data_IF_576005119577
#
_entry.id   IF_576005119577
#
_cell.length_a   1.000
_cell.length_b   1.000
_cell.length_c   1.000
_cell.angle_alpha   90.00
_cell.angle_beta   90.00
_cell.angle_gamma   90.00
#
_symmetry.space_group_name_H-M   'P 1'
#
loop_
_entity.id
_entity.type
_entity.pdbx_description
1 polymer ?
#
# COMPACT_ATOMS: atom_id res chain seq x y z
N UNK A 1 26.43 -66.35 16.39
CA UNK A 1 27.60 -66.46 15.94
C UNK A 1 27.89 -66.88 14.75
N UNK A 2 27.91 -65.56 13.58
CA UNK A 2 28.88 -64.51 13.44
C UNK A 2 28.19 -63.50 12.60
N UNK A 3 27.56 -62.30 13.31
CA UNK A 3 27.76 -61.09 13.00
C UNK A 3 27.60 -60.17 11.46
N UNK A 4 26.80 -59.27 11.37
CA UNK A 4 26.83 -58.24 10.82
C UNK A 4 28.13 -56.99 10.58
N UNK A 5 27.65 -57.02 9.33
CA UNK A 5 29.20 -55.84 9.49
C UNK A 5 28.80 -54.21 10.34
N UNK A 6 29.61 -53.27 10.23
CA UNK A 6 29.07 -52.34 10.66
C UNK A 6 29.40 -50.97 10.59
N UNK A 7 28.57 -49.59 10.87
CA UNK A 7 28.06 -48.66 10.17
C UNK A 7 29.45 -48.25 9.38
N UNK A 8 30.55 -48.37 9.76
CA UNK A 8 31.64 -47.72 8.97
C UNK A 8 31.62 -47.71 7.39
N UNK A 9 31.76 -48.98 6.82
CA UNK A 9 32.13 -48.98 5.76
C UNK A 9 31.16 -48.67 4.36
N UNK A 10 30.26 -47.88 4.92
CA UNK A 10 29.57 -46.86 3.95
C UNK A 10 30.32 -45.56 3.68
N UNK A 11 30.99 -45.10 4.16
CA UNK A 11 31.53 -43.55 4.25
C UNK A 11 32.73 -43.45 3.68
N UNK A 12 33.45 -44.90 3.09
CA UNK A 12 34.69 -44.60 2.11
C UNK A 12 34.78 -44.19 0.77
N UNK A 13 33.31 -44.66 0.25
CA UNK A 13 32.93 -44.60 -1.30
C UNK A 13 32.70 -43.47 -2.46
N UNK A 14 32.67 -42.23 -1.52
CA UNK A 14 32.35 -41.27 -1.87
C UNK A 14 32.98 -39.75 -1.65
N UNK A 15 34.46 -40.11 -1.82
CA UNK A 15 35.80 -39.11 -1.76
C UNK A 15 36.70 -39.65 -2.71
N UNK A 16 36.27 -38.83 -4.05
CA UNK A 16 37.43 -37.76 -4.79
C UNK A 16 37.23 -38.74 -6.33
N UNK A 17 38.13 -38.25 -7.67
CA UNK A 17 37.43 -37.83 -8.30
C UNK A 17 37.95 -38.01 -9.72
N UNK A 18 36.86 -38.13 -10.85
CA UNK A 18 37.30 -38.54 -12.03
C UNK A 18 37.04 -37.23 -13.13
N UNK A 19 38.39 -36.86 -13.78
CA UNK A 19 38.71 -36.45 -14.91
C UNK A 19 38.38 -37.25 -16.34
N UNK A 20 38.03 -36.24 -16.98
CA UNK A 20 37.84 -36.53 -18.78
C UNK A 20 37.60 -37.21 -19.20
N UNK A 21 37.02 -36.58 -20.86
CA UNK A 21 36.62 -37.37 -21.74
C UNK A 21 35.57 -37.15 -22.26
N UNK A 22 34.75 -36.70 -23.76
CA UNK A 22 35.26 -36.40 -24.73
C UNK A 22 34.30 -35.32 -25.16
N UNK A 23 34.63 -34.78 -26.54
CA UNK A 23 33.85 -33.68 -27.80
C UNK A 23 33.08 -34.58 -28.60
N UNK A 24 32.38 -34.00 -29.24
CA UNK A 24 31.52 -33.94 -30.39
C UNK A 24 30.49 -32.96 -30.58
N UNK A 25 30.28 -32.30 -31.13
CA UNK A 25 30.67 -31.66 -32.75
C UNK A 25 30.09 -30.50 -33.34
N UNK A 26 30.30 -29.73 -33.82
CA UNK A 26 30.64 -28.45 -34.47
C UNK A 26 29.18 -28.73 -35.62
N UNK A 27 28.30 -27.89 -35.44
CA UNK A 27 27.13 -27.93 -36.84
C UNK A 27 27.40 -26.39 -37.82
N UNK A 28 27.54 -26.49 -38.49
CA UNK A 28 27.34 -25.06 -39.49
C UNK A 28 26.70 -24.11 -39.41
N UNK A 29 27.31 -22.98 -39.54
CA UNK A 29 27.14 -21.61 -39.39
C UNK A 29 26.34 -21.45 -40.66
N UNK A 30 24.84 -20.78 -40.64
CA UNK A 30 23.61 -20.32 -41.33
C UNK A 30 24.00 -18.63 -41.71
N UNK A 31 24.24 -17.83 -42.47
CA UNK A 31 24.27 -16.57 -42.71
C UNK A 31 23.19 -16.19 -42.77
N UNK A 32 22.38 -15.87 -41.40
CA UNK A 32 21.81 -14.68 -40.96
C UNK A 32 21.82 -13.41 -41.60
N UNK A 33 21.14 -12.46 -41.82
CA UNK A 33 21.44 -10.84 -42.40
C UNK A 33 22.36 -10.22 -41.89
N UNK A 34 23.22 -9.80 -42.44
CA UNK A 34 24.61 -8.84 -42.03
C UNK A 34 23.80 -7.98 -41.38
N UNK A 35 23.62 -7.86 -39.91
CA UNK A 35 24.06 -6.52 -39.07
C UNK A 35 24.80 -5.42 -39.82
N UNK A 36 24.20 -4.01 -39.83
CA UNK A 36 25.10 -2.66 -39.78
C UNK A 36 26.30 -2.69 -39.58
N UNK A 37 26.62 -3.04 -38.39
CA UNK A 37 27.91 -2.90 -37.38
C UNK A 37 28.82 -4.31 -38.32
N UNK A 38 28.42 -5.28 -38.84
CA UNK A 38 29.59 -5.74 -39.96
C UNK A 38 30.51 -5.10 -41.05
N UNK A 39 29.64 -3.66 -41.55
CA UNK A 39 30.05 -3.62 -42.72
C UNK A 39 30.73 -2.03 -41.91
N UNK A 40 31.14 -1.42 -40.64
CA UNK A 40 31.60 -0.59 -40.55
C UNK A 40 33.46 -1.23 -39.61
N UNK A 41 33.45 -1.88 -39.33
CA UNK A 41 34.76 -2.59 -38.70
C UNK A 41 34.58 -2.17 -37.80
N UNK A 42 34.07 -1.96 -36.81
CA UNK A 42 33.93 -1.78 -35.53
C UNK A 42 34.45 -3.12 -34.58
N UNK A 43 35.31 -3.46 -33.68
CA UNK A 43 35.90 -4.17 -33.21
C UNK A 43 34.70 -5.48 -32.51
N UNK A 44 34.32 -6.58 -32.27
CA UNK A 44 33.47 -6.83 -31.64
C UNK A 44 33.39 -6.89 -30.25
N UNK A 45 32.17 -6.39 -29.66
CA UNK A 45 31.60 -6.11 -28.46
C UNK A 45 32.19 -7.53 -27.64
N UNK A 46 32.43 -7.45 -26.13
CA UNK A 46 32.59 -8.32 -25.89
C UNK A 46 31.25 -8.91 -25.28
N UNK A 47 30.64 -10.01 -25.44
CA UNK A 47 29.88 -10.99 -24.86
C UNK A 47 29.04 -10.05 -23.50
N UNK A 48 27.73 -9.16 -23.70
CA UNK A 48 27.28 -8.62 -23.18
C UNK A 48 26.83 -9.99 -21.50
N UNK A 49 26.66 -10.44 -20.64
CA UNK A 49 26.32 -10.55 -19.97
C UNK A 49 24.96 -11.59 -20.23
N UNK A 50 24.78 -13.21 -20.46
CA UNK A 50 23.94 -14.16 -20.97
C UNK A 50 22.28 -13.38 -20.14
N UNK A 51 21.44 -13.43 -21.09
CA UNK A 51 20.32 -12.94 -20.61
C UNK A 51 19.93 -13.71 -18.86
N UNK A 52 19.97 -13.37 -17.75
CA UNK A 52 20.01 -13.80 -16.64
C UNK A 52 19.09 -15.12 -16.32
N UNK A 53 19.30 -15.92 -16.45
CA UNK A 53 18.71 -17.13 -16.32
C UNK A 53 18.16 -16.92 -14.54
N UNK A 54 16.57 -17.05 -14.41
CA UNK A 54 16.28 -16.42 -12.76
C UNK A 54 17.09 -17.13 -11.92
N UNK A 55 18.11 -16.96 -11.03
CA UNK A 55 18.84 -17.58 -10.49
C UNK A 55 17.59 -18.15 -8.88
N UNK A 56 17.25 -19.30 -8.44
CA UNK A 56 16.16 -19.79 -8.00
C UNK A 56 16.94 -18.88 -6.96
N UNK A 57 15.89 -18.77 -5.44
CA UNK A 57 16.46 -17.72 -4.54
C UNK A 57 16.49 -19.36 -3.77
N UNK A 58 17.70 -19.14 -2.49
CA UNK A 58 18.19 -20.01 -1.74
C UNK A 58 16.73 -20.85 -1.15
N UNK A 59 16.70 -21.78 -0.61
CA UNK A 59 15.61 -22.79 -0.65
C UNK A 59 14.75 -21.91 0.57
N UNK A 60 16.20 -21.06 1.33
CA UNK A 60 15.95 -20.30 2.90
C UNK A 60 15.13 -19.25 3.08
N UNK A 61 15.18 -18.46 1.87
CA UNK A 61 14.44 -17.17 1.70
C UNK A 61 12.60 -17.54 1.46
N UNK A 62 12.22 -18.51 1.31
CA UNK A 62 11.09 -18.56 0.94
C UNK A 62 10.13 -18.74 2.41
N UNK A 63 10.66 -19.58 3.33
CA UNK A 63 10.16 -19.18 4.72
C UNK A 63 9.75 -18.06 5.41
N UNK A 64 10.90 -16.98 4.88
CA UNK A 64 10.93 -15.97 5.67
C UNK A 64 10.64 -14.87 4.73
N UNK A 65 9.86 -15.09 3.31
CA UNK A 65 9.27 -13.93 2.73
C UNK A 65 7.63 -14.56 3.22
N UNK A 66 7.64 -16.24 3.12
CA UNK A 66 6.05 -16.16 4.05
C UNK A 66 5.81 -15.34 4.78
N UNK A 67 6.97 -15.74 6.44
CA UNK A 67 6.67 -15.12 7.22
C UNK A 67 6.57 -13.37 7.38
N UNK A 68 6.82 -12.78 6.67
CA UNK A 68 6.65 -11.77 6.67
C UNK A 68 5.32 -11.26 6.08
N UNK A 69 5.04 -11.95 5.15
CA UNK A 69 3.63 -11.34 4.31
C UNK A 69 2.74 -12.14 5.41
N UNK A 70 2.86 -13.08 6.26
CA UNK A 70 1.61 -13.62 6.71
C UNK A 70 1.78 -12.41 7.99
N UNK A 71 2.88 -12.58 8.76
CA UNK A 71 2.57 -11.43 9.98
C UNK A 71 1.70 -9.95 9.34
N UNK A 72 2.27 -9.34 8.18
CA UNK A 72 1.87 -8.23 7.46
C UNK A 72 0.40 -8.41 6.80
N UNK A 73 -0.37 -9.41 6.63
CA UNK A 73 -1.48 -9.81 6.07
C UNK A 73 -2.22 -9.84 7.45
N UNK A 74 -2.05 -10.39 8.68
CA UNK A 74 -2.47 -10.39 9.84
C UNK A 74 -2.35 -9.36 10.54
N UNK A 75 -1.65 -8.27 10.73
CA UNK A 75 -1.57 -6.79 11.04
C UNK A 75 -2.71 -5.44 10.28
N UNK A 76 -2.57 -6.55 8.53
CA UNK A 76 -3.56 -5.45 7.86
C UNK A 76 -4.70 -5.65 8.09
N UNK A 77 -5.55 -6.92 8.58
CA UNK A 77 -6.89 -7.82 8.88
C UNK A 77 -6.81 -6.92 10.11
N UNK A 78 -6.26 -6.35 11.13
CA UNK A 78 -6.26 -5.94 12.38
C UNK A 78 -6.73 -4.58 12.08
N UNK A 79 -6.04 -3.81 10.78
CA UNK A 79 -5.73 -2.39 10.89
C UNK A 79 -7.61 -1.97 9.95
N UNK A 80 -7.70 -2.85 9.35
CA UNK A 80 -8.37 -3.08 8.50
C UNK A 80 -10.31 -2.85 9.03
N UNK A 81 -10.36 -3.68 10.44
CA UNK A 81 -11.32 -3.97 11.69
C UNK A 81 -10.96 -2.62 12.19
N UNK A 82 -9.74 -1.96 12.46
CA UNK A 82 -9.72 -0.79 13.41
C UNK A 82 -9.89 0.37 12.76
N UNK A 83 -9.87 0.99 11.54
CA UNK A 83 -10.17 1.52 10.49
C UNK A 83 -12.02 2.33 10.88
N UNK A 84 -12.35 1.31 10.76
CA UNK A 84 -13.92 1.04 10.89
C UNK A 84 -14.23 1.22 12.48
N UNK A 85 -13.82 0.28 13.14
CA UNK A 85 -13.71 0.49 14.72
C UNK A 85 -13.97 1.52 15.46
N UNK A 86 -12.81 2.57 15.33
CA UNK A 86 -12.88 3.91 15.71
C UNK A 86 -13.68 4.67 15.34
N UNK A 87 -14.73 4.88 14.29
CA UNK A 87 -15.59 6.10 14.65
C UNK A 87 -17.07 5.49 15.29
N UNK A 88 -17.13 3.87 15.33
CA UNK A 88 -17.72 3.32 16.22
C UNK A 88 -17.63 3.54 17.88
N UNK A 89 -16.33 3.57 17.92
CA UNK A 89 -16.21 4.00 19.60
C UNK A 89 -16.49 5.11 20.19
N UNK A 90 -16.06 5.86 19.39
CA UNK A 90 -16.21 7.32 19.55
C UNK A 90 -17.76 7.98 19.44
N UNK A 91 -18.60 6.84 18.42
CA UNK A 91 -19.94 7.70 18.42
C UNK A 91 -20.30 6.79 19.89
N UNK A 92 -20.02 5.95 20.58
CA UNK A 92 -20.15 5.58 21.63
C UNK A 92 -20.53 6.00 23.10
N UNK A 93 -19.96 7.31 23.05
CA UNK A 93 -19.26 8.43 24.07
C UNK A 93 -20.06 9.77 23.20
N UNK A 94 -20.85 10.10 22.21
CA UNK A 94 -21.53 11.15 21.85
C UNK A 94 -20.42 11.69 21.16
N UNK A 95 -19.26 11.37 20.90
CA UNK A 95 -18.71 12.21 19.85
C UNK A 95 -19.10 12.72 18.03
N UNK A 96 -18.96 14.27 18.11
CA UNK A 96 -19.58 14.74 16.92
C UNK A 96 -18.84 13.94 15.57
N UNK A 97 -19.55 13.99 14.56
CA UNK A 97 -18.91 13.91 13.01
C UNK A 97 -17.74 14.49 13.27
N UNK A 98 -17.95 15.99 13.27
CA UNK A 98 -16.32 17.08 13.06
C UNK A 98 -15.41 16.14 14.23
N UNK A 99 -15.59 15.54 15.19
CA UNK A 99 -14.67 15.13 16.14
C UNK A 99 -14.80 13.99 15.39
N UNK A 100 -15.04 13.01 15.33
CA UNK A 100 -14.01 11.92 14.49
C UNK A 100 -13.94 12.05 13.09
N UNK A 101 -14.00 13.00 12.44
CA UNK A 101 -12.93 13.74 11.51
C UNK A 101 -11.96 13.95 12.07
N UNK A 102 -11.34 14.87 12.88
CA UNK A 102 -10.41 15.17 13.79
C UNK A 102 -9.57 13.91 13.68
N UNK A 103 -10.33 13.09 14.51
CA UNK A 103 -9.43 11.67 14.72
C UNK A 103 -9.32 11.27 14.12
N UNK A 104 -9.54 10.50 12.95
CA UNK A 104 -8.96 10.39 11.91
C UNK A 104 -8.20 11.25 10.94
N UNK A 105 -8.21 12.07 11.19
CA UNK A 105 -7.01 12.77 10.45
C UNK A 105 -5.83 13.02 11.33
N UNK A 106 -6.10 12.93 12.32
CA UNK A 106 -4.66 12.80 13.75
C UNK A 106 -4.29 11.77 12.59
N UNK A 107 -4.77 10.28 12.34
CA UNK A 107 -3.89 8.97 11.78
C UNK A 107 -3.41 9.28 10.56
N UNK A 108 -3.70 10.47 9.58
CA UNK A 108 -2.59 11.06 8.57
C UNK A 108 -1.46 11.71 9.29
N UNK A 109 -2.04 13.01 9.65
CA UNK A 109 -0.79 13.41 10.79
C UNK A 109 0.31 12.62 11.26
N UNK A 110 0.00 11.27 12.16
CA UNK A 110 0.80 10.43 12.82
C UNK A 110 2.01 10.19 11.51
N UNK A 111 1.03 9.17 10.45
CA UNK A 111 1.51 8.65 9.15
C UNK A 111 2.81 9.67 8.24
N UNK A 112 2.14 10.78 8.06
CA UNK A 112 2.94 11.71 7.73
C UNK A 112 4.34 12.37 8.97
N UNK A 113 4.43 11.80 9.87
CA UNK A 113 5.65 12.50 10.72
C UNK A 113 5.99 10.70 10.77
N UNK A 114 5.50 9.53 10.97
CA UNK A 114 6.31 8.28 10.59
C UNK A 114 6.85 7.97 9.36
N UNK A 115 6.28 9.25 8.16
CA UNK A 115 7.29 8.90 6.58
C UNK A 115 8.41 9.71 6.94
N UNK A 116 8.77 10.99 7.48
CA UNK A 116 9.92 11.39 7.65
C UNK A 116 10.77 10.84 9.02
N UNK A 117 10.26 10.27 10.01
CA UNK A 117 11.50 9.91 11.21
C UNK A 117 11.41 8.18 11.34
N UNK A 118 10.76 7.42 10.29
CA UNK A 118 11.08 5.81 10.76
C UNK A 118 12.05 5.23 9.91
N UNK A 119 12.25 5.88 8.97
CA UNK A 119 13.68 5.14 8.27
C UNK A 119 14.33 5.60 9.06
N UNK A 120 15.38 6.79 9.43
CA UNK A 120 16.40 6.61 10.50
C UNK A 120 15.89 5.72 11.74
N UNK A 121 14.97 5.79 12.20
CA UNK A 121 14.84 4.82 13.05
C UNK A 121 14.78 2.82 12.56
N UNK A 122 14.25 2.78 11.96
CA UNK A 122 14.50 1.29 11.39
C UNK A 122 16.10 1.64 10.94
N UNK A 123 17.07 2.11 10.24
CA UNK A 123 18.58 1.69 10.39
C UNK A 123 19.63 1.71 11.45
N UNK A 124 18.47 2.40 12.19
CA UNK A 124 19.57 2.37 13.89
C UNK A 124 19.34 0.94 14.25
N UNK A 125 17.71 0.70 14.48
CA UNK A 125 17.50 -0.63 15.72
C UNK A 125 17.32 -1.74 14.17
N UNK A 126 17.57 -2.18 13.30
CA UNK A 126 17.05 -3.70 12.23
C UNK A 126 15.68 -3.37 11.77
N UNK A 127 15.37 -3.88 10.95
CA UNK A 127 14.21 -4.01 10.58
C UNK A 127 13.37 -5.04 11.28
N UNK A 128 13.94 -6.07 11.70
CA UNK A 128 13.18 -7.16 12.51
C UNK A 128 12.79 -6.71 13.63
N UNK A 129 13.70 -5.58 14.20
CA UNK A 129 13.53 -5.00 15.84
C UNK A 129 12.28 -4.18 15.09
N UNK A 130 12.25 -3.37 14.28
CA UNK A 130 11.60 -2.31 13.87
C UNK A 130 10.49 -2.60 13.83
N UNK A 131 9.60 -3.67 13.57
CA UNK A 131 8.79 -4.41 13.18
C UNK A 131 7.44 -4.70 14.03
N UNK A 132 8.78 -5.51 14.95
CA UNK A 132 8.21 -5.92 16.55
C UNK A 132 7.97 -4.66 17.36
N UNK A 133 9.07 -3.54 17.43
CA UNK A 133 8.45 -2.48 18.13
C UNK A 133 7.34 -1.40 17.70
N UNK A 134 7.27 -1.26 16.08
CA UNK A 134 6.18 -0.80 15.78
C UNK A 134 4.70 -1.61 15.75
N UNK A 135 4.93 -2.88 15.84
CA UNK A 135 3.74 -3.79 15.89
C UNK A 135 3.23 -3.61 17.55
N UNK A 136 4.38 -3.87 18.53
CA UNK A 136 3.81 -3.69 19.90
C UNK A 136 2.85 -2.14 20.00
N UNK A 137 3.80 -1.01 19.87
CA UNK A 137 3.33 0.41 19.86
C UNK A 137 2.01 0.28 19.36
N UNK A 138 1.35 -0.48 18.21
CA UNK A 138 0.80 0.39 17.57
C UNK A 138 -0.80 -1.02 18.66
N UNK A 139 -0.19 -1.89 19.28
CA UNK A 139 -1.18 -2.70 19.48
C UNK A 139 -1.42 -1.82 21.13
N UNK A 140 -0.43 -1.15 21.89
CA UNK A 140 -0.11 -0.54 22.92
C UNK A 140 -1.23 0.96 22.84
N UNK A 141 -0.98 1.65 21.71
CA UNK A 141 -2.00 2.54 21.17
C UNK A 141 -3.39 2.05 21.21
N UNK A 142 -3.61 1.12 20.90
CA UNK A 142 -5.25 0.04 20.70
C UNK A 142 -5.60 -0.11 21.99
N UNK A 143 -4.63 -0.68 22.83
CA UNK A 143 -5.55 -0.90 24.10
C UNK A 143 -5.84 0.32 24.90
N UNK A 144 -4.59 1.32 24.82
CA UNK A 144 -5.25 3.27 25.19
C UNK A 144 -6.31 3.84 24.64
N UNK A 145 -6.88 3.07 23.62
CA UNK A 145 -8.35 3.29 22.86
C UNK A 145 -9.14 2.40 23.31
N UNK A 146 -8.75 1.31 23.94
CA UNK A 146 -10.10 0.84 24.75
C UNK A 146 -10.86 0.86 25.88
N UNK A 147 -9.39 2.19 26.82
CA UNK A 147 -9.59 2.49 27.76
C UNK A 147 -9.82 4.13 28.22
N UNK A 148 -10.23 4.71 26.57
CA UNK A 148 -10.21 5.93 26.49
C UNK A 148 -11.22 7.10 26.11
N UNK A 149 -12.09 7.71 26.51
CA UNK A 149 -13.42 8.44 26.01
C UNK A 149 -13.30 9.70 25.51
N UNK A 150 -11.82 10.43 25.70
CA UNK A 150 -11.71 11.51 25.55
C UNK A 150 -11.30 11.95 23.82
N UNK A 151 -11.69 12.92 23.50
CA UNK A 151 -11.97 13.07 22.07
C UNK A 151 -10.36 13.52 21.62
N UNK A 152 -9.55 14.28 23.00
CA UNK A 152 -8.09 14.52 22.57
C UNK A 152 -7.34 13.49 22.67
N UNK A 153 -7.21 12.87 23.87
CA UNK A 153 -6.88 11.47 23.76
C UNK A 153 -7.18 10.40 22.54
N UNK A 154 -8.04 10.38 22.30
CA UNK A 154 -8.35 9.64 21.23
C UNK A 154 -7.15 9.94 19.98
N UNK A 155 -7.59 11.42 19.92
CA UNK A 155 -6.71 12.12 18.67
C UNK A 155 -5.31 11.95 19.26
N UNK A 156 -4.33 11.90 20.06
CA UNK A 156 -2.97 11.50 20.14
C UNK A 156 -3.17 10.09 20.04
N UNK A 157 -4.05 9.08 20.65
CA UNK A 157 -3.66 7.50 20.33
C UNK A 157 -3.65 7.37 18.70
N UNK A 158 -4.93 8.36 17.91
CA UNK A 158 -4.89 7.77 16.58
C UNK A 158 -3.45 8.26 15.99
N UNK A 159 -2.65 9.21 16.39
CA UNK A 159 -1.51 9.55 15.54
C UNK A 159 -0.86 8.92 16.02
N UNK A 160 -0.33 8.38 17.07
CA UNK A 160 0.59 7.78 17.44
C UNK A 160 0.27 5.73 17.02
N UNK A 161 -1.02 5.50 16.73
CA UNK A 161 -0.98 4.26 15.67
C UNK A 161 -0.75 4.57 14.26
N UNK A 162 -1.03 5.62 13.40
CA UNK A 162 -0.62 6.41 12.43
C UNK A 162 1.02 6.02 12.49
N UNK A 163 1.49 6.55 12.96
CA UNK A 163 3.38 7.03 13.30
C UNK A 163 4.02 5.49 13.27
N UNK A 164 3.25 4.28 14.15
CA UNK A 164 3.41 3.01 14.13
C UNK A 164 3.16 1.95 13.36
N UNK A 165 1.80 2.54 12.82
CA UNK A 165 1.41 1.90 11.21
C UNK A 165 2.29 2.56 9.97
N UNK A 166 2.83 3.24 9.76
CA UNK A 166 3.85 3.72 8.82
C UNK A 166 5.22 3.39 9.07
N UNK A 167 5.49 3.28 9.97
CA UNK A 167 6.82 2.70 10.73
C UNK A 167 6.70 0.87 10.36
N UNK A 168 5.91 0.29 10.69
CA UNK A 168 5.81 -1.00 10.01
C UNK A 168 5.77 -1.33 8.41
N UNK A 169 4.96 -0.62 7.39
CA UNK A 169 4.81 -0.37 6.14
C UNK A 169 6.38 0.10 5.65
N UNK A 170 6.71 0.68 6.36
CA UNK A 170 8.18 1.47 5.84
C UNK A 170 9.00 0.06 6.14
N UNK A 171 8.59 -0.32 7.16
CA UNK A 171 9.57 -1.79 7.36
C UNK A 171 10.08 -3.14 6.34
N UNK A 172 8.23 -3.66 6.85
CA UNK A 172 8.12 -4.41 5.32
C UNK A 172 8.85 -3.97 4.03
N UNK A 173 8.27 -2.88 3.34
CA UNK A 173 8.93 -2.31 2.22
C UNK A 173 10.38 -2.74 1.86
N UNK A 174 11.39 -1.80 3.01
CA UNK A 174 12.45 -1.87 2.68
C UNK A 174 12.67 -3.54 3.07
N UNK A 175 12.49 -3.83 3.73
CA UNK A 175 12.61 -5.58 4.00
C UNK A 175 12.30 -6.08 2.52
N UNK A 176 11.29 -6.14 1.81
CA UNK A 176 10.81 -6.81 0.74
C UNK A 176 12.25 -6.49 -0.31
N UNK A 177 12.00 -5.08 -0.46
CA UNK A 177 12.67 -4.74 -1.27
C UNK A 177 14.65 -5.17 -1.47
N UNK A 178 14.84 -5.58 0.22
CA UNK A 178 16.42 -5.82 0.63
C UNK A 178 16.62 -7.43 0.33
N UNK A 179 15.63 -8.26 0.81
CA UNK A 179 15.71 -9.88 0.05
C UNK A 179 15.28 -10.24 -0.92
N UNK A 180 14.52 -9.68 -1.93
CA UNK A 180 14.39 -10.04 -3.36
C UNK A 180 14.79 -9.76 -4.58
N UNK A 181 15.56 -10.44 -5.27
CA UNK A 181 16.05 -10.04 -6.61
C UNK A 181 15.46 -9.82 -7.23
N UNK A 182 15.97 -8.73 -8.38
CA UNK A 182 15.47 -7.32 -9.42
C UNK A 182 14.26 -8.60 -10.33
N UNK A 183 14.45 -9.65 -11.04
CA UNK A 183 14.06 -10.35 -12.01
C UNK A 183 12.77 -11.01 -10.88
N UNK A 184 12.41 -11.32 -9.45
CA UNK A 184 11.21 -11.29 -8.86
C UNK A 184 10.53 -9.92 -8.25
N UNK A 185 11.16 -9.00 -7.93
CA UNK A 185 11.09 -7.85 -6.98
C UNK A 185 9.51 -7.66 -7.48
N UNK A 186 8.98 -7.50 -8.82
CA UNK A 186 7.43 -7.01 -9.49
C UNK A 186 6.49 -7.87 -8.60
N UNK A 187 6.68 -9.60 -8.48
CA UNK A 187 6.06 -10.95 -8.38
C UNK A 187 5.68 -10.04 -7.15
N UNK A 188 6.70 -10.62 -6.32
CA UNK A 188 7.03 -10.25 -4.85
C UNK A 188 5.63 -9.28 -4.20
N UNK A 189 6.06 -7.85 -4.70
CA UNK A 189 5.35 -6.60 -4.49
C UNK A 189 3.93 -6.93 -4.98
N UNK A 190 3.37 -7.52 -6.39
CA UNK A 190 2.42 -7.54 -6.26
C UNK A 190 1.54 -8.18 -5.72
N UNK A 191 2.25 -9.45 -4.62
CA UNK A 191 1.85 -10.29 -4.02
C UNK A 191 1.29 -9.49 -2.53
N UNK A 192 2.58 -8.37 -2.07
CA UNK A 192 2.07 -7.87 -0.87
C UNK A 192 1.33 -6.93 -1.21
N UNK A 193 0.77 -5.91 -2.31
CA UNK A 193 -0.47 -5.61 -2.49
C UNK A 193 -1.73 -6.48 -2.29
N UNK A 194 -1.56 -7.23 -2.91
CA UNK A 194 -2.84 -8.17 -2.91
C UNK A 194 -3.11 -8.44 -1.98
N UNK A 195 -2.44 -9.11 -1.13
CA UNK A 195 -2.58 -9.08 0.22
C UNK A 195 -3.41 -8.31 1.20
N UNK A 196 -2.30 -6.68 0.68
CA UNK A 196 -2.89 -5.58 2.19
C UNK A 196 -4.18 -5.24 1.84
N UNK A 197 -5.55 -5.35 0.32
CA UNK A 197 -6.46 -4.83 -0.32
C UNK A 197 -6.82 -6.14 0.15
N UNK A 198 -6.90 -7.55 0.08
CA UNK A 198 -7.63 -8.80 0.54
C UNK A 198 -7.89 -8.55 2.40
N UNK A 199 -6.28 -8.60 2.95
CA UNK A 199 -6.77 -8.24 4.43
C UNK A 199 -7.24 -7.20 5.01
N UNK A 200 -7.30 -5.92 4.42
CA UNK A 200 -7.89 -4.66 4.87
C UNK A 200 -9.50 -5.04 4.47
N UNK A 201 -9.98 -5.93 3.55
CA UNK A 201 -11.18 -6.31 3.11
C UNK A 201 -11.67 -7.25 3.76
N UNK A 202 -10.95 -8.44 4.48
CA UNK A 202 -11.49 -8.76 5.71
C UNK A 202 -11.51 -8.93 6.96
N UNK A 203 -10.87 -7.92 6.93
CA UNK A 203 -10.47 -7.02 8.35
C UNK A 203 -11.87 -6.50 8.72
N UNK A 204 -13.08 -5.65 7.25
CA UNK A 204 -14.04 -5.37 7.53
C UNK A 204 -15.26 -6.60 7.65
N UNK A 205 -15.12 -7.55 7.32
CA UNK A 205 -15.97 -8.44 8.07
C UNK A 205 -15.96 -8.89 9.63
N UNK A 206 -14.83 -8.56 9.77
CA UNK A 206 -14.44 -8.81 11.66
C UNK A 206 -15.92 -7.96 12.30
N UNK A 207 -16.09 -6.50 11.38
CA UNK A 207 -16.91 -5.55 12.22
C UNK A 207 -18.17 -6.76 13.05
N UNK A 208 -18.48 -8.16 12.55
CA UNK A 208 -19.56 -8.46 12.83
C UNK A 208 -19.17 -9.27 14.08
N UNK A 209 -18.05 -9.35 14.81
CA UNK A 209 -17.42 -9.91 16.01
C UNK A 209 -17.64 -8.98 17.19
N UNK A 210 -18.89 -9.01 17.75
CA UNK A 210 -19.05 -8.32 19.06
C UNK A 210 -19.57 -7.21 18.60
N UNK A 211 -19.63 -6.23 19.39
CA UNK A 211 -20.55 -4.96 19.69
C UNK A 211 -19.55 -4.31 18.49
N UNK A 212 -20.02 -3.33 17.75
CA UNK A 212 -19.28 -2.28 17.01
C UNK A 212 -18.51 -1.65 17.80
N UNK A 213 -17.42 -1.02 17.66
CA UNK A 213 -17.16 0.04 18.68
C UNK A 213 -16.90 -0.17 19.86
N UNK A 214 -16.95 -1.53 20.27
CA UNK A 214 -16.88 -2.09 21.52
C UNK A 214 -15.02 -1.95 22.45
N UNK A 215 -15.04 -2.20 23.62
CA UNK A 215 -14.03 -2.38 24.39
C UNK A 215 -12.99 -3.81 23.69
N UNK A 216 -14.39 -4.68 23.64
CA UNK A 216 -14.12 -6.49 23.15
C UNK A 216 -13.57 -6.13 22.03
N UNK A 217 -14.14 -5.65 20.92
CA UNK A 217 -13.53 -5.21 19.37
C UNK A 217 -12.30 -4.84 19.69
N UNK A 218 -11.90 -3.59 20.22
CA UNK A 218 -10.38 -3.03 20.40
C UNK A 218 -10.12 -3.71 20.61
N UNK A 219 -10.03 -4.89 21.70
CA UNK A 219 -9.09 -5.90 21.78
C UNK A 219 -8.79 -6.64 21.36
N UNK A 220 -9.39 -7.02 20.23
CA UNK A 220 -9.27 -7.82 19.00
C UNK A 220 -8.25 -7.35 18.20
N UNK A 221 -8.36 -6.37 17.85
CA UNK A 221 -7.72 -5.57 17.23
C UNK A 221 -6.45 -5.61 17.83
N UNK A 222 -6.25 -5.17 19.09
CA UNK A 222 -4.70 -5.23 19.36
C UNK A 222 -4.02 -6.75 19.94
N UNK A 223 -5.37 -7.34 19.87
CA UNK A 223 -4.70 -9.18 19.86
C UNK A 223 -4.26 -9.76 18.25
N UNK A 224 -4.96 -9.04 17.55
CA UNK A 224 -4.31 -9.16 15.90
C UNK A 224 -3.25 -9.08 15.51
N UNK A 225 -3.01 -7.00 16.32
CA UNK A 225 -1.52 -6.52 15.91
C UNK A 225 0.28 -7.58 17.11
N UNK A 226 -0.94 -8.09 17.84
CA UNK A 226 0.25 -8.89 18.76
C UNK A 226 0.64 -10.34 18.13
N UNK A 227 -0.89 -10.47 17.63
CA UNK A 227 -0.49 -12.22 16.24
C UNK A 227 0.44 -11.92 15.74
N UNK A 228 0.45 -10.56 15.19
CA UNK A 228 1.61 -10.28 13.75
C UNK A 228 2.51 -10.52 13.69
N UNK A 229 3.06 -10.61 15.30
CA UNK A 229 4.64 -10.84 15.92
C UNK A 229 4.74 -11.96 15.72
N UNK A 230 3.72 -13.21 15.73
CA UNK A 230 4.08 -14.29 15.83
C UNK A 230 5.05 -14.88 14.63
N UNK A 231 4.72 -14.83 13.10
CA UNK A 231 5.40 -15.83 12.24
C UNK A 231 6.32 -15.04 12.15
N UNK A 232 7.01 -13.47 12.31
CA UNK A 232 8.32 -13.27 12.38
C UNK A 232 8.90 -13.29 13.24
N UNK A 233 8.79 -13.75 14.45
CA UNK A 233 9.45 -14.30 15.72
C UNK A 233 9.69 -15.75 15.77
N UNK A 234 8.99 -16.32 14.81
CA UNK A 234 9.04 -17.76 14.83
C UNK A 234 9.91 -18.76 13.86
N UNK A 235 9.51 -17.85 12.69
CA UNK A 235 10.47 -17.81 11.50
C UNK A 235 11.60 -17.68 11.68
N UNK A 236 12.19 -19.11 10.97
CA UNK A 236 14.06 -19.00 11.08
C UNK A 236 14.50 -18.13 9.22
N UNK A 237 15.81 -18.40 9.44
CA UNK A 237 16.47 -17.78 7.51
C UNK A 237 16.29 -16.55 7.21
N UNK A 238 16.43 -15.41 8.42
CA UNK A 238 15.98 -14.12 8.01
C UNK A 238 17.39 -13.74 7.28
N UNK A 239 17.15 -12.61 6.55
CA UNK A 239 18.28 -12.49 5.82
C UNK A 239 19.34 -11.25 7.24
N UNK A 240 20.58 -12.21 7.20
CA UNK A 240 21.33 -10.53 7.96
C UNK A 240 21.62 -9.84 7.29
N UNK A 241 21.23 -8.79 7.90
CA UNK A 241 21.15 -7.16 7.64
C UNK A 241 22.05 -7.16 6.16
N UNK A 242 21.43 -6.92 5.11
CA UNK A 242 21.97 -7.05 3.90
C UNK A 242 22.61 -5.78 4.21
N UNK A 243 24.10 -5.13 3.93
CA UNK A 243 24.50 -3.97 3.89
C UNK A 243 23.93 -3.24 3.22
N UNK A 244 23.55 -1.73 3.19
CA UNK A 244 22.69 -0.62 2.18
C UNK A 244 24.38 -0.18 1.43
N UNK A 245 24.98 -1.33 1.23
CA UNK A 245 25.95 -0.87 -0.24
C UNK A 245 25.29 -0.40 -1.26
N UNK A 246 23.94 -0.86 -1.53
CA UNK A 246 23.35 -0.62 -2.70
C UNK A 246 22.78 0.56 -2.79
N UNK A 247 22.38 1.28 -1.25
CA UNK A 247 21.61 2.41 -1.82
C UNK A 247 22.33 3.66 -2.06
N UNK A 248 22.59 4.01 -3.35
CA UNK A 248 23.18 5.30 -3.51
C UNK A 248 22.70 5.98 -2.70
N UNK A 249 23.05 6.62 -1.52
CA UNK A 249 23.10 7.76 -1.26
C UNK A 249 22.76 8.89 -2.50
N UNK A 250 21.71 8.87 -2.72
CA UNK A 250 21.15 10.10 -3.25
C UNK A 250 21.28 11.36 -2.95
N UNK A 251 21.64 12.52 -3.64
CA UNK A 251 21.74 13.75 -3.25
C UNK A 251 20.38 14.19 -2.23
N UNK A 252 20.54 14.89 -1.03
CA UNK A 252 19.18 15.02 -0.83
C UNK A 252 18.41 16.38 -1.76
N UNK A 253 17.57 16.14 -2.46
CA UNK A 253 16.88 17.20 -3.34
C UNK A 253 16.03 17.74 -1.99
N UNK A 254 15.65 18.81 -2.27
CA UNK A 254 14.70 19.81 -1.09
C UNK A 254 13.22 19.37 -1.41
N UNK A 255 12.19 19.32 -0.58
CA UNK A 255 11.46 19.18 -0.45
C UNK A 255 10.73 20.30 -1.71
N UNK A 256 10.81 21.14 -1.29
CA UNK A 256 10.53 22.32 -1.89
C UNK A 256 10.88 22.83 -3.59
N UNK A 257 12.03 21.57 -3.61
CA UNK A 257 12.74 21.52 -4.97
C UNK A 257 11.55 20.48 -5.93
N UNK A 258 11.73 19.41 -5.34
CA UNK A 258 10.50 18.13 -5.41
C UNK A 258 8.93 19.36 -6.46
N UNK A 259 8.53 19.75 -5.32
CA UNK A 259 7.58 20.44 -5.07
C UNK A 259 7.44 21.30 -6.66
N UNK A 260 8.32 22.01 -6.69
CA UNK A 260 8.64 23.21 -7.58
C UNK A 260 8.68 22.70 -9.04
N UNK A 261 9.83 21.61 -9.45
CA UNK A 261 9.72 20.52 -10.43
C UNK A 261 8.17 19.90 -10.73
N UNK A 262 7.83 19.07 -9.68
CA UNK A 262 6.57 18.74 -9.76
C UNK A 262 5.41 19.71 -11.10
N UNK A 263 5.25 20.48 -10.38
CA UNK A 263 4.47 21.65 -10.50
C UNK A 263 4.78 22.09 -11.72
N UNK A 264 6.01 22.03 -12.38
CA UNK A 264 6.33 22.65 -13.75
C UNK A 264 6.20 21.23 -14.68
N UNK A 265 6.79 20.40 -14.75
CA UNK A 265 6.86 19.24 -15.65
C UNK A 265 5.28 18.43 -15.41
N UNK A 266 4.82 18.26 -14.21
CA UNK A 266 3.52 17.36 -14.59
C UNK A 266 2.39 18.35 -13.56
N UNK A 267 1.60 19.13 -13.99
CA UNK A 267 0.68 19.98 -13.29
C UNK A 267 -0.31 19.31 -12.55
N UNK A 268 -0.90 18.03 -13.07
CA UNK A 268 -1.85 17.28 -12.18
C UNK A 268 -1.18 16.78 -10.78
N UNK A 269 0.19 16.63 -10.74
CA UNK A 269 0.62 15.94 -9.20
C UNK A 269 0.67 16.24 -8.36
N UNK A 270 0.69 17.69 -7.93
CA UNK A 270 0.10 18.25 -6.60
C UNK A 270 -1.15 18.21 -6.05
N UNK A 271 -2.15 18.45 -6.55
CA UNK A 271 -3.40 19.09 -6.84
C UNK A 271 -4.46 17.11 -6.96
N UNK A 272 -3.49 16.46 -7.77
CA UNK A 272 -3.99 15.60 -7.99
C UNK A 272 -3.77 14.56 -6.52
N UNK A 273 -2.55 14.09 -6.08
CA UNK A 273 -2.56 13.70 -5.05
C UNK A 273 -3.16 13.66 -3.95
N UNK A 274 -3.22 15.42 -3.96
CA UNK A 274 -3.97 16.44 -2.57
C UNK A 274 -5.30 15.34 -2.82
N UNK A 275 -5.93 15.53 -3.91
CA UNK A 275 -7.59 15.23 -3.98
C UNK A 275 -7.62 13.33 -3.63
N UNK A 276 -6.61 12.98 -4.02
CA UNK A 276 -6.42 11.62 -3.81
C UNK A 276 -6.98 11.36 -2.10
N UNK A 277 -6.02 11.44 -1.83
CA UNK A 277 -5.42 11.67 -0.42
C UNK A 277 -7.21 12.43 0.26
N UNK A 278 -7.93 13.39 -0.24
CA UNK A 278 -9.41 13.26 0.19
C UNK A 278 -10.32 12.60 -0.04
N UNK A 279 -10.15 12.13 -0.97
CA UNK A 279 -11.41 10.84 -1.59
C UNK A 279 -11.07 9.51 -0.57
N UNK A 280 -9.69 9.05 -0.87
CA UNK A 280 -9.33 8.43 0.15
C UNK A 280 -9.61 7.74 1.94
N UNK A 281 -9.08 9.34 2.43
CA UNK A 281 -9.48 9.91 3.34
C UNK A 281 -11.07 9.86 4.48
N UNK A 282 -12.12 10.39 3.06
CA UNK A 282 -13.18 10.56 3.61
C UNK A 282 -14.16 9.42 3.36
N UNK A 283 -13.81 8.59 2.44
CA UNK A 283 -14.38 7.08 2.80
C UNK A 283 -14.02 6.13 3.98
N UNK A 284 -12.49 5.90 4.39
CA UNK A 284 -12.37 5.33 5.54
C UNK A 284 -12.88 6.28 6.66
N UNK A 285 -13.01 7.36 6.59
CA UNK A 285 -13.49 8.05 7.83
C UNK A 285 -14.89 8.30 8.20
N UNK A 286 -15.56 8.69 6.79
CA UNK A 286 -17.10 8.83 7.44
C UNK A 286 -17.70 8.22 6.53
N UNK A 287 -17.07 7.27 5.38
CA UNK A 287 -18.24 6.40 5.09
C UNK A 287 -19.16 5.17 6.27
N UNK A 288 -18.67 4.72 7.06
CA UNK A 288 -19.16 4.14 8.29
C UNK A 288 -20.11 4.57 9.17
N UNK A 289 -19.50 5.83 9.43
CA UNK A 289 -21.30 7.29 10.02
C UNK A 289 -21.98 7.13 9.01
N UNK A 290 -21.79 7.68 7.50
CA UNK A 290 -22.79 7.75 6.48
C UNK A 290 -23.88 6.28 7.13
N UNK A 291 -23.44 5.33 6.20
CA UNK A 291 -24.10 3.95 6.21
C UNK A 291 -24.91 4.00 7.39
N UNK A 292 -24.53 3.69 8.96
CA UNK A 292 -25.34 3.98 10.07
C UNK A 292 -26.58 5.24 9.71
N UNK A 293 -26.04 6.12 9.22
CA UNK A 293 -26.99 7.12 9.63
C UNK A 293 -28.36 7.21 8.82
N UNK A 294 -28.07 6.61 7.43
CA UNK A 294 -29.06 6.26 6.71
C UNK A 294 -29.65 4.64 6.69
N UNK A 295 -29.61 3.67 7.67
CA UNK A 295 -30.28 3.05 8.61
C UNK A 295 -29.64 1.14 8.00
N UNK A 296 -27.86 1.47 7.57
CA UNK A 296 -27.57 0.22 7.16
C UNK A 296 -27.04 -0.45 8.78
N UNK A 297 -27.37 -2.08 8.79
CA UNK A 297 -26.58 -2.80 9.64
C UNK A 297 -25.20 -2.81 9.79
N UNK A 298 -24.63 -3.23 10.81
CA UNK A 298 -23.35 -3.38 10.75
C UNK A 298 -22.95 -4.60 10.11
N UNK A 299 -23.76 -5.66 9.82
CA UNK A 299 -23.46 -6.57 8.20
C UNK A 299 -23.36 -5.87 7.06
N UNK A 300 -24.61 -4.90 6.72
CA UNK A 300 -24.58 -4.71 5.05
C UNK A 300 -23.35 -3.78 5.39
N UNK A 301 -23.32 -2.58 6.46
CA UNK A 301 -21.91 -2.18 6.48
C UNK A 301 -20.51 -2.95 6.18
N UNK A 302 -20.20 -3.63 6.77
CA UNK A 302 -19.03 -4.81 6.56
C UNK A 302 -18.53 -4.87 5.45
N UNK A 303 -20.22 -5.41 4.93
CA UNK A 303 -20.12 -5.99 3.91
C UNK A 303 -19.94 -5.40 2.47
N UNK A 304 -20.46 -3.93 2.20
CA UNK A 304 -20.02 -2.43 0.95
C UNK A 304 -18.58 -2.52 1.12
N UNK A 305 -18.19 -1.98 2.83
CA UNK A 305 -16.97 -1.63 3.38
C UNK A 305 -15.82 -2.69 2.47
N UNK A 306 -16.40 -4.17 2.76
CA UNK A 306 -15.09 -5.04 2.53
C UNK A 306 -15.28 -5.31 0.88
N UNK A 307 -16.04 -5.48 0.31
CA UNK A 307 -16.36 -5.85 -1.41
C UNK A 307 -16.07 -4.43 -1.87
N UNK A 308 -16.43 -3.51 -1.72
CA UNK A 308 -15.76 -1.97 -1.97
C UNK A 308 -14.03 -2.30 -2.15
N UNK A 309 -13.52 -2.53 -1.22
CA UNK A 309 -12.00 -2.77 -0.99
C UNK A 309 -11.34 -3.85 -1.69
N UNK A 310 -12.38 -4.90 -2.20
CA UNK A 310 -12.17 -6.35 -2.59
C UNK A 310 -12.25 -5.49 -4.28
N UNK A 311 -13.03 -4.63 -5.07
CA UNK A 311 -13.40 -4.61 -6.04
C UNK A 311 -12.60 -3.29 -6.47
N UNK A 312 -12.26 -2.72 -5.59
CA UNK A 312 -10.86 -1.29 -5.51
C UNK A 312 -9.67 -2.29 -5.82
N UNK A 313 -9.57 -3.62 -5.67
CA UNK A 313 -8.43 -4.63 -5.79
C UNK A 313 -8.43 -5.10 -7.36
N UNK A 314 -10.12 -5.33 -7.40
CA UNK A 314 -9.85 -5.66 -9.01
C UNK A 314 -9.12 -4.79 -9.69
N UNK A 315 -10.19 -3.99 -9.35
CA UNK A 315 -9.74 -2.64 -10.89
C UNK A 315 -8.50 -2.24 -11.05
N UNK A 316 -7.65 -2.48 -9.85
CA UNK A 316 -6.35 -2.07 -10.31
C UNK A 316 -5.92 -2.32 -11.31
N UNK A 317 -5.55 -3.68 -11.40
CA UNK A 317 -5.62 -4.56 -13.07
C UNK A 317 -6.04 -3.87 -14.45
N UNK A 318 -7.07 -4.26 -14.07
CA UNK A 318 -7.77 -3.80 -15.83
C UNK A 318 -7.31 -1.67 -15.98
N UNK A 319 -7.49 -0.59 -14.71
CA UNK A 319 -6.79 0.23 -14.89
C UNK A 319 -5.56 0.40 -15.76
N UNK A 320 -4.77 -0.51 -14.91
CA UNK A 320 -3.16 -0.83 -15.02
C UNK A 320 -3.00 -0.66 -16.28
N UNK A 321 -3.55 -1.88 -16.81
CA UNK A 321 -3.33 -1.92 -18.26
C UNK A 321 -3.78 -0.85 -19.26
N UNK A 322 -4.95 -0.66 -18.93
CA UNK A 322 -5.29 0.43 -19.53
C UNK A 322 -4.28 1.68 -19.64
N UNK A 323 -3.71 1.95 -18.58
CA UNK A 323 -3.12 3.17 -18.48
C UNK A 323 -1.99 3.17 -19.22
N UNK A 324 -1.24 1.62 -20.03
CA UNK A 324 -0.04 1.14 -20.54
C UNK A 324 -0.43 1.70 -21.75
N UNK A 325 -1.55 1.65 -22.54
CA UNK A 325 -2.47 2.03 -23.71
C UNK A 325 -3.12 3.62 -23.81
N UNK A 326 -3.22 4.28 -22.93
CA UNK A 326 -3.85 5.58 -23.01
C UNK A 326 -2.99 6.52 -22.38
N UNK A 327 -3.39 7.70 -22.41
CA UNK A 327 -2.53 8.62 -21.71
C UNK A 327 -3.24 8.48 -20.31
N UNK A 328 -2.56 9.18 -18.99
CA UNK A 328 -2.70 8.79 -17.80
C UNK A 328 -3.88 9.90 -17.69
N UNK A 329 -3.70 10.94 -18.03
CA UNK A 329 -4.50 11.95 -17.47
C UNK A 329 -5.73 11.75 -18.32
N UNK A 330 -5.71 11.53 -19.37
CA UNK A 330 -7.45 10.78 -19.99
C UNK A 330 -8.05 9.70 -19.01
N UNK A 331 -7.33 8.98 -18.82
CA UNK A 331 -8.07 8.04 -17.90
C UNK A 331 -8.30 8.54 -16.69
N UNK A 332 -7.39 9.17 -15.84
CA UNK A 332 -7.47 9.84 -14.02
C UNK A 332 -8.83 10.45 -14.88
N UNK A 333 -9.20 11.76 -15.76
CA UNK A 333 -10.10 12.56 -15.87
C UNK A 333 -11.38 11.57 -16.55
N UNK A 334 -11.17 10.62 -17.25
CA UNK A 334 -12.63 9.50 -17.07
C UNK A 334 -12.97 9.12 -15.81
N UNK A 335 -12.18 8.13 -15.21
CA UNK A 335 -12.81 7.63 -13.69
C UNK A 335 -13.29 9.06 -12.60
N UNK A 336 -12.46 9.87 -12.73
CA UNK A 336 -12.81 10.93 -11.94
C UNK A 336 -14.52 11.42 -12.16
N UNK A 337 -14.61 11.46 -13.30
CA UNK A 337 -15.97 11.79 -13.75
C UNK A 337 -16.71 10.93 -13.72
N UNK A 338 -16.27 9.67 -13.92
CA UNK A 338 -17.35 8.52 -13.46
C UNK A 338 -17.77 8.41 -12.02
N UNK A 339 -16.74 8.53 -11.25
CA UNK A 339 -16.78 8.68 -9.67
C UNK A 339 -17.93 9.62 -9.18
N UNK A 340 -17.96 10.78 -10.21
CA UNK A 340 -18.21 11.89 -10.00
C UNK A 340 -20.40 11.80 -10.10
N UNK A 341 -20.50 11.25 -11.25
CA UNK A 341 -21.45 10.66 -11.84
C UNK A 341 -22.01 9.24 -10.83
N UNK A 342 -20.92 8.17 -10.24
CA UNK A 342 -21.76 7.65 -9.08
C UNK A 342 -22.50 8.11 -7.94
N UNK A 343 -21.57 8.79 -7.26
CA UNK A 343 -21.62 10.20 -6.21
C UNK A 343 -23.44 10.70 -6.21
N UNK A 344 -23.45 11.41 -7.58
CA UNK A 344 -24.32 12.06 -7.93
C UNK A 344 -25.36 11.64 -7.45
N UNK A 345 -26.18 10.78 -7.53
CA UNK A 345 -27.61 10.17 -7.27
C UNK A 345 -27.87 10.45 -5.76
N UNK A 346 -26.76 9.43 -5.27
CA UNK A 346 -26.58 9.39 -3.58
C UNK A 346 -26.90 10.65 -3.10
N UNK A 347 -26.66 11.93 -3.59
CA UNK A 347 -27.13 13.05 -2.99
C UNK A 347 -28.41 12.81 -1.88
N UNK A 348 -29.29 12.61 -2.61
CA UNK A 348 -30.63 12.25 -2.57
C UNK A 348 -31.29 11.25 -2.67
N UNK A 349 -30.71 10.29 -3.20
CA UNK A 349 -31.14 8.54 -2.96
C UNK A 349 -30.42 7.92 -2.04
N UNK A 350 -31.10 7.56 -1.04
CA UNK A 350 -30.20 6.40 0.33
C UNK A 350 -30.76 5.19 -0.31
N UNK A 351 -31.24 5.01 -1.35
CA UNK A 351 -31.73 3.00 -1.31
C UNK A 351 -30.86 2.03 -1.03
N UNK A 352 -30.79 1.25 0.11
CA UNK A 352 -29.51 0.50 0.57
C UNK A 352 -28.82 0.07 -0.84
N UNK A 353 -29.41 -0.84 -1.46
CA UNK A 353 -29.17 -1.55 -2.60
C UNK A 353 -28.42 -0.54 -3.95
N UNK A 354 -28.56 0.98 -3.90
CA UNK A 354 -28.28 1.78 -4.56
C UNK A 354 -27.05 2.47 -4.22
N UNK A 355 -26.82 2.44 -2.81
CA UNK A 355 -25.98 2.69 -2.12
C UNK A 355 -24.70 2.07 -2.17
N UNK A 356 -25.20 0.56 -2.54
CA UNK A 356 -24.21 -0.26 -2.35
C UNK A 356 -23.51 -0.47 -3.86
N UNK A 357 -24.32 -0.39 -4.55
CA UNK A 357 -23.86 -0.94 -6.26
C UNK A 357 -23.13 0.83 -6.73
N UNK A 358 -23.78 1.98 -6.47
CA UNK A 358 -22.86 3.00 -6.58
C UNK A 358 -21.22 3.31 -5.84
N UNK A 359 -21.40 2.80 -4.49
CA UNK A 359 -20.63 2.72 -3.57
C UNK A 359 -19.12 1.64 -4.12
N UNK A 360 -19.80 0.27 -4.58
CA UNK A 360 -18.66 0.02 -5.15
C UNK A 360 -17.67 0.44 -6.21
N UNK A 361 -18.92 0.76 -7.16
CA UNK A 361 -18.08 1.64 -8.50
C UNK A 361 -16.89 2.77 -8.50
N UNK A 362 -18.03 3.54 -7.24
CA UNK A 362 -17.29 4.81 -6.89
C UNK A 362 -15.61 4.39 -6.02
N UNK A 363 -15.54 3.32 -5.80
CA UNK A 363 -14.36 2.69 -4.52
C UNK A 363 -13.66 2.14 -5.78
N UNK A 364 -14.10 1.41 -6.67
CA UNK A 364 -13.63 0.96 -7.89
C UNK A 364 -12.46 2.30 -8.44
N UNK A 365 -13.11 2.71 -9.01
CA UNK A 365 -12.75 4.02 -9.69
C UNK A 365 -11.94 4.85 -9.04
N UNK A 366 -11.93 5.21 -7.88
CA UNK A 366 -11.38 6.14 -6.96
C UNK A 366 -9.93 5.75 -6.58
N UNK A 367 -9.85 4.09 -5.75
CA UNK A 367 -8.96 4.02 -5.82
C UNK A 367 -7.36 3.40 -6.40
N UNK A 368 -8.06 4.06 -7.87
CA UNK A 368 -6.87 3.52 -8.57
C UNK A 368 -6.37 5.52 -9.42
N UNK A 369 -7.00 5.96 -8.60
CA UNK A 369 -6.29 7.87 -8.55
C UNK A 369 -4.70 8.12 -8.26
N UNK A 370 -4.43 7.22 -7.45
CA UNK A 370 -3.35 7.59 -6.64
C UNK A 370 -2.66 6.83 -7.30
N UNK A 371 -2.27 5.47 -7.97
CA UNK A 371 -1.78 5.04 -8.53
C UNK A 371 -1.04 5.52 -10.06
N UNK A 372 -2.54 6.04 -11.02
CA UNK A 372 -2.29 6.80 -12.10
C UNK A 372 -1.59 7.87 -11.77
N UNK A 373 -1.36 8.68 -11.19
CA UNK A 373 -0.73 9.91 -10.77
C UNK A 373 0.55 9.78 -10.21
N UNK A 374 1.08 8.82 -9.42
CA UNK A 374 2.29 8.48 -9.05
C UNK A 374 2.71 8.00 -10.59
N UNK A 375 2.47 7.17 -11.25
CA UNK A 375 2.89 6.26 -12.52
C UNK A 375 3.03 7.53 -13.33
N UNK A 376 2.27 8.59 -13.78
CA UNK A 376 2.20 10.05 -14.97
C UNK A 376 3.28 10.83 -14.53
N UNK A 377 3.83 10.92 -12.88
CA UNK A 377 4.73 11.55 -12.30
C UNK A 377 5.88 11.28 -12.72
N UNK A 378 6.35 9.81 -12.58
CA UNK A 378 7.12 9.07 -11.79
C UNK A 378 7.67 8.67 -13.89
N UNK A 379 7.33 9.17 -14.68
CA UNK A 379 7.24 8.74 -16.53
C UNK A 379 7.84 9.61 -16.90
N UNK A 380 8.26 10.38 -16.02
CA UNK A 380 8.53 12.23 -16.22
C UNK A 380 9.88 12.68 -15.60
N UNK A 381 10.11 11.98 -14.55
CA UNK A 381 10.88 11.92 -13.59
C UNK A 381 12.29 11.45 -13.74
N UNK A 382 13.41 11.73 -13.95
CA UNK A 382 14.77 11.08 -14.04
C UNK A 382 14.95 10.28 -12.83
N UNK A 383 15.27 8.71 -13.53
CA UNK A 383 15.59 7.55 -12.41
C UNK A 383 16.23 7.74 -11.00
N UNK A 384 17.19 8.71 -10.91
CA UNK A 384 17.78 9.23 -10.15
C UNK A 384 17.03 10.26 -8.79
N UNK A 385 15.77 10.24 -9.63
CA UNK A 385 15.07 11.92 -8.62
C UNK A 385 13.66 10.70 -8.15
N UNK A 386 13.18 9.64 -8.88
CA UNK A 386 12.02 9.16 -8.51
C UNK A 386 12.04 8.54 -7.35
N UNK A 387 12.46 8.45 -6.47
CA UNK A 387 12.47 8.21 -4.85
C UNK A 387 12.59 9.08 -4.01
N UNK A 388 12.73 10.40 -4.31
CA UNK A 388 12.38 11.77 -3.67
C UNK A 388 11.11 12.29 -4.08
N UNK A 389 10.76 11.61 -5.25
CA UNK A 389 9.65 12.59 -5.84
C UNK A 389 8.48 11.71 -5.02
N UNK A 390 8.53 10.58 -5.82
CA UNK A 390 7.69 9.25 -4.97
C UNK A 390 7.69 9.57 -3.56
N UNK A 391 8.37 9.74 -2.43
CA UNK A 391 8.37 9.91 -1.02
C UNK A 391 7.57 11.66 -0.75
N UNK A 392 7.91 12.68 -2.04
CA UNK A 392 6.82 14.04 -1.95
C UNK A 392 5.16 13.69 -2.04
N UNK A 393 4.88 12.70 -3.25
CA UNK A 393 3.75 12.55 -3.33
C UNK A 393 2.86 12.18 -2.59
N UNK A 394 3.71 10.89 -1.58
CA UNK A 394 3.05 10.31 -0.40
C UNK A 394 3.00 11.39 0.66
N UNK A 395 3.59 12.54 0.96
CA UNK A 395 3.67 13.66 1.56
C UNK A 395 1.79 14.27 1.40
N UNK A 396 2.11 14.40 0.10
CA UNK A 396 1.08 15.51 -0.62
C UNK A 396 -0.48 14.72 -0.46
N UNK A 397 0.00 13.09 -0.73
CA UNK A 397 -1.48 12.67 -0.59
C UNK A 397 -1.79 12.99 1.49
N UNK A 398 -0.49 12.72 1.82
CA UNK A 398 -0.80 12.55 3.36
C UNK A 398 -1.27 14.30 3.91
N UNK A 399 -1.09 14.99 3.59
CA UNK A 399 -1.93 16.48 3.22
C UNK A 399 -3.28 16.14 3.20
N UNK A 400 -3.52 15.73 1.62
CA UNK A 400 -4.82 15.46 1.62
C UNK A 400 -5.60 14.81 2.65
N UNK A 401 -4.91 13.35 3.25
CA UNK A 401 -5.61 12.31 4.35
C UNK A 401 -5.74 13.34 5.18
N UNK A 402 -5.20 14.46 5.92
CA UNK A 402 -5.11 14.73 7.08
C UNK A 402 -6.45 16.14 6.52
N UNK A 403 -6.47 16.82 5.39
CA UNK A 403 -7.47 17.58 5.79
C UNK A 403 -8.87 17.15 5.10
N UNK A 404 -9.21 15.96 4.40
CA UNK A 404 -10.00 15.16 3.91
C UNK A 404 -11.17 14.91 4.94
N UNK A 405 -10.88 14.23 6.05
CA UNK A 405 -11.75 13.69 7.26
C UNK A 405 -12.68 15.14 7.44
N UNK A 406 -12.08 15.83 7.97
CA UNK A 406 -12.39 17.11 8.23
C UNK A 406 -13.09 18.28 7.61
N UNK A 407 -13.51 17.70 6.18
CA UNK A 407 -13.81 18.76 5.40
C UNK A 407 -14.78 17.79 5.14
N UNK A 408 -14.98 16.77 5.01
CA UNK A 408 -15.85 15.59 4.50
C UNK A 408 -17.03 15.79 5.85
N UNK A 409 -16.27 16.16 6.78
CA UNK A 409 -17.26 16.01 8.22
C UNK A 409 -18.11 17.38 8.28
N UNK A 410 -17.59 18.24 7.93
CA UNK A 410 -18.10 19.54 7.60
C UNK A 410 -19.15 19.15 6.89
N UNK A 411 -19.58 18.85 5.73
CA UNK A 411 -20.30 18.78 4.76
C UNK A 411 -21.66 18.00 5.41
N UNK A 412 -20.88 16.78 6.28
CA UNK A 412 -21.95 15.74 6.77
C UNK A 412 -22.54 16.83 7.59
N UNK A 413 -21.90 17.12 7.92
CA UNK A 413 -22.52 18.18 9.48
C UNK A 413 -23.81 19.41 9.28
N UNK A 414 -23.44 20.01 7.68
CA UNK A 414 -24.34 20.50 7.17
C UNK A 414 -24.93 20.30 6.16
N UNK A 415 -24.89 19.87 5.60
CA UNK A 415 -26.25 19.66 4.73
C UNK A 415 -26.60 17.70 5.20
N UNK A 416 -26.35 16.94 6.06
CA UNK A 416 -26.59 15.81 6.28
C UNK A 416 -26.36 14.16 5.82
N UNK A 417 -26.26 13.64 5.74
CA UNK A 417 -25.89 12.52 5.23
C UNK A 417 -25.43 12.26 3.66
N UNK A 418 -25.83 13.28 2.87
CA UNK A 418 -25.88 13.54 1.17
C UNK A 418 -24.32 14.06 1.41
N UNK A 419 -24.15 14.98 2.38
CA UNK A 419 -23.08 16.03 2.52
C UNK A 419 -21.62 15.01 1.98
N UNK A 420 -21.81 13.74 2.44
CA UNK A 420 -20.42 12.88 2.39
C UNK A 420 -20.37 12.98 0.75
N UNK A 421 -21.42 13.02 0.13
CA UNK A 421 -21.25 12.94 -1.98
C UNK A 421 -20.94 14.39 -2.09
N UNK A 422 -21.74 14.89 -1.83
CA UNK A 422 -21.06 16.50 -2.51
C UNK A 422 -19.83 16.43 -2.36
N UNK A 423 -19.27 16.46 -1.10
CA UNK A 423 -17.74 16.15 -1.29
C UNK A 423 -17.15 15.48 -2.07
N UNK A 424 -17.67 14.23 -2.05
CA UNK A 424 -16.68 13.48 -2.77
C UNK A 424 -16.99 13.58 -4.61
N UNK A 425 -18.05 14.20 -4.80
CA UNK A 425 -18.42 14.90 -6.11
C UNK A 425 -17.45 16.33 -6.56
N UNK A 426 -17.57 17.07 -5.43
CA UNK A 426 -16.34 18.21 -5.32
C UNK A 426 -14.98 17.88 -5.97
N UNK A 427 -14.59 16.60 -4.90
CA UNK A 427 -13.61 16.15 -5.05
C UNK A 427 -13.12 15.64 -6.46
N UNK A 428 -14.08 14.83 -7.06
CA UNK A 428 -13.67 14.17 -8.10
C UNK A 428 -13.66 14.93 -9.11
N UNK A 429 -14.87 16.13 -8.76
CA UNK A 429 -14.91 17.16 -10.15
C UNK A 429 -13.50 18.33 -10.13
N UNK A 430 -13.19 18.37 -9.32
CA UNK A 430 -11.60 19.01 -9.01
C UNK A 430 -10.48 17.92 -9.56
N UNK A 431 -10.71 16.65 -9.23
CA UNK A 431 -9.54 16.22 -10.10
C UNK A 431 -9.47 15.87 -11.68
N UNK A 432 -10.87 15.89 -12.39
CA UNK A 432 -11.10 16.28 -13.34
C UNK A 432 -11.03 17.13 -14.10
N UNK A 433 -10.83 18.14 -13.57
CA UNK A 433 -10.94 19.27 -14.91
C UNK A 433 -9.19 19.64 -14.06
N UNK A 434 -8.61 19.48 -13.18
CA UNK A 434 -6.91 19.33 -12.87
C UNK A 434 -6.62 18.71 -14.36
N UNK A 435 -7.09 17.44 -14.34
CA UNK A 435 -6.36 16.14 -15.10
C UNK A 435 -6.80 16.99 -16.86
N UNK A 436 -7.68 17.87 -17.05
CA UNK A 436 -7.92 18.30 -18.06
C UNK A 436 -7.15 19.42 -18.48
N UNK A 437 -7.10 19.76 -17.31
CA UNK A 437 -5.95 21.54 -17.38
C UNK A 437 -4.32 20.99 -17.59
N UNK A 438 -3.74 19.77 -17.29
CA UNK A 438 -2.88 19.19 -17.32
C UNK A 438 -2.38 18.79 -18.71
N UNK A 439 -3.14 18.29 -19.54
CA UNK A 439 -3.40 17.94 -20.83
C UNK A 439 -3.18 19.22 -22.20
N UNK A 440 -3.84 20.22 -21.47
CA UNK A 440 -3.79 21.28 -22.21
C UNK A 440 -2.52 22.09 -22.13
N UNK A 441 -2.00 21.98 -20.73
CA UNK A 441 -0.60 22.98 -20.85
C UNK A 441 0.34 21.97 -20.99
N UNK A 442 0.27 21.00 -21.19
CA UNK A 442 1.37 19.98 -21.63
C UNK A 442 1.08 19.08 -22.97
N UNK A 443 0.75 19.02 -23.95
CA UNK A 443 0.23 18.10 -24.66
C UNK A 443 0.79 17.25 -25.16
#
# INVERSE_FOLDING_TARGET
>A
MQRDPSPDDILETLAAPATTIGQTEDAPDRPGPLSEASLLGAPPTPPGPAPADAVPLPISVYPALLGILLAYGVLVVGNGLFVTAVPFHALKFGASTLSIGVIQSCYYGGFLLGAFYNRTLIERIGQHRAFVAFTALAALFVMGFAVSESVPMLCLLRLGTGFALMGMYTTVESWLNGSVPNTMRGRVFGSYLTINYLAVSAGQFLLNVGEAGSEGQLLLVAGLFVAAILPITLMQGWPTRVADERLVKQPAVSLFDSIAEMARATPIAIPGCILAGFLYSAFYAIMPIYLTRIGFSISSLSTLMGVALFGALLMQWPVGRLSDRMDRRTLSRRLALAAAAFCVPLIVIQAHWLVFVLMFLFSAANFTQYGLIVSHVNDRTEPERRVAVSATLLILFSVGGILGPMIASIFVTLLGPGGLHVFNVACALALARVARRAQVLAP
#
